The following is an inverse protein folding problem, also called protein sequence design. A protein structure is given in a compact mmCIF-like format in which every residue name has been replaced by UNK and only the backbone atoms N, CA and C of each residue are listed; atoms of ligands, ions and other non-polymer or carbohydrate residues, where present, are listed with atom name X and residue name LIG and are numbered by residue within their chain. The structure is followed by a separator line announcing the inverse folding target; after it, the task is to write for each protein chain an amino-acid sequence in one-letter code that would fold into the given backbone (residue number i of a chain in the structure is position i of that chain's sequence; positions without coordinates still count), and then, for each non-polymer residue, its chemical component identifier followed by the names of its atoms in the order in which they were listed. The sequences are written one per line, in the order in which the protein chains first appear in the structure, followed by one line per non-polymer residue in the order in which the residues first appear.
data_IF_170084532509
#
_entry.id   IF_170084532509
#
_cell.length_a   1.000
_cell.length_b   1.000
_cell.length_c   1.000
_cell.angle_alpha   90.00
_cell.angle_beta   90.00
_cell.angle_gamma   90.00
#
_symmetry.space_group_name_H-M   'P 1'
#
loop_
_entity.id
_entity.type
_entity.pdbx_description
1 polymer ?
#
# COMPACT_ATOMS: atom_id res chain seq x y z
N UNK A 1 -21.06 -0.73 -10.02
CA UNK A 1 -20.07 -1.19 -9.08
C UNK A 1 -19.66 0.22 -8.31
N UNK A 2 -19.45 -0.09 -6.96
CA UNK A 2 -18.73 1.20 -6.34
C UNK A 2 -17.05 1.38 -6.97
N UNK A 3 -16.69 1.93 -7.48
CA UNK A 3 -14.99 1.89 -7.88
C UNK A 3 -14.41 2.22 -6.53
N UNK A 4 -13.53 1.44 -6.50
CA UNK A 4 -12.29 1.34 -5.06
C UNK A 4 -11.96 2.72 -4.73
N UNK A 5 -11.57 3.68 -5.92
CA UNK A 5 -11.08 4.73 -5.23
C UNK A 5 -11.97 5.82 -5.01
N UNK A 6 -13.56 5.62 -5.42
CA UNK A 6 -14.29 6.78 -4.75
C UNK A 6 -15.16 5.74 -3.49
N UNK A 7 -14.79 4.73 -3.21
CA UNK A 7 -14.96 4.10 -2.07
C UNK A 7 -13.95 4.31 -1.25
N UNK A 8 -12.75 4.57 -1.41
CA UNK A 8 -11.68 5.22 -0.15
C UNK A 8 -11.60 6.80 0.08
N UNK A 9 -11.85 7.77 -1.39
CA UNK A 9 -12.96 8.40 -0.89
C UNK A 9 -13.47 9.05 -0.08
N UNK A 10 -14.69 8.00 -0.14
CA UNK A 10 -16.15 8.73 0.69
C UNK A 10 -15.84 8.00 2.39
N UNK A 11 -14.76 6.91 2.50
CA UNK A 11 -14.44 6.41 4.11
C UNK A 11 -13.42 7.49 4.47
N UNK A 12 -12.77 7.74 3.32
CA UNK A 12 -11.64 8.85 4.42
C UNK A 12 -12.69 10.10 4.27
N UNK A 13 -13.59 10.93 3.63
CA UNK A 13 -14.28 11.75 3.97
C UNK A 13 -15.09 11.99 4.91
N UNK A 14 -15.65 10.66 5.39
CA UNK A 14 -16.14 10.66 6.83
C UNK A 14 -15.38 10.35 7.95
N UNK A 15 -13.82 10.01 8.08
CA UNK A 15 -12.79 9.85 8.93
C UNK A 15 -13.16 8.56 9.21
N UNK A 16 -13.67 7.65 8.32
CA UNK A 16 -13.58 5.87 8.31
C UNK A 16 -12.19 5.60 7.79
N UNK A 17 -11.47 5.24 9.13
CA UNK A 17 -10.10 4.36 8.65
C UNK A 17 -10.40 3.14 8.24
N UNK A 18 -9.42 2.98 7.55
CA UNK A 18 -9.46 1.48 6.52
C UNK A 18 -7.67 0.89 6.63
N UNK A 19 -8.08 -0.58 6.46
CA UNK A 19 -7.02 -1.33 6.30
C UNK A 19 -6.97 -2.48 5.19
N UNK A 20 -5.85 -2.14 4.57
CA UNK A 20 -5.42 -3.58 3.42
C UNK A 20 -4.19 -3.96 3.70
N UNK A 21 -4.37 -5.45 4.11
CA UNK A 21 -3.64 -6.23 3.85
C UNK A 21 -2.65 -7.23 2.81
N UNK A 22 -1.44 -6.23 2.62
CA UNK A 22 -0.50 -7.24 1.74
C UNK A 22 0.15 -8.21 1.44
N UNK A 23 -0.43 -9.26 0.91
CA UNK A 23 0.22 -10.54 0.49
C UNK A 23 0.80 -10.37 -0.61
N UNK A 24 2.39 -11.10 -0.21
CA UNK A 24 3.54 -11.05 -0.93
C UNK A 24 3.15 -12.75 -1.98
N UNK A 25 3.32 -12.65 -3.17
CA UNK A 25 2.87 -13.99 -3.62
C UNK A 25 3.90 -15.06 -3.27
N UNK A 26 5.06 -14.53 -3.56
CA UNK A 26 6.36 -15.73 -3.29
C UNK A 26 6.01 -15.98 -2.11
N UNK A 27 5.76 -15.26 -0.49
CA UNK A 27 5.50 -15.83 0.62
C UNK A 27 3.93 -16.24 0.98
N UNK A 28 3.33 -15.78 0.43
CA UNK A 28 1.82 -16.35 0.91
C UNK A 28 1.28 -17.47 0.02
N UNK A 29 1.98 -18.77 0.61
CA UNK A 29 1.51 -20.06 -0.38
C UNK A 29 1.14 -21.07 1.29
N UNK A 30 0.47 -22.46 0.45
CA UNK A 30 0.98 -23.16 1.76
C UNK A 30 0.01 -22.86 2.45
N UNK A 31 0.62 -23.53 3.81
CA UNK A 31 -0.26 -23.06 5.32
C UNK A 31 -0.48 -21.72 5.65
N UNK A 32 0.25 -20.48 5.12
CA UNK A 32 0.52 -19.73 5.50
C UNK A 32 -0.53 -18.70 4.51
N UNK A 33 -1.29 -19.11 3.50
CA UNK A 33 -2.56 -18.56 2.40
C UNK A 33 -3.26 -19.20 3.23
N UNK A 34 -3.76 -20.66 3.68
CA UNK A 34 -4.38 -20.95 4.01
C UNK A 34 -5.52 -20.74 5.63
N UNK A 35 -3.98 -20.55 6.20
CA UNK A 35 -4.49 -19.69 7.87
C UNK A 35 -5.06 -17.88 7.44
N UNK A 36 -4.15 -17.51 6.85
CA UNK A 36 -4.69 -15.99 5.93
C UNK A 36 -6.41 -15.98 5.39
N UNK A 37 -6.64 -16.89 4.94
CA UNK A 37 -7.80 -17.24 3.79
C UNK A 37 -8.83 -17.71 5.29
N UNK A 38 -8.51 -18.40 6.17
CA UNK A 38 -9.40 -18.59 7.27
C UNK A 38 -9.99 -17.37 8.12
N UNK A 39 -8.80 -16.68 8.67
CA UNK A 39 -8.91 -15.14 9.09
C UNK A 39 -9.42 -14.21 8.38
N UNK A 40 -9.54 -13.74 6.52
CA UNK A 40 -10.23 -13.08 5.85
C UNK A 40 -11.89 -13.81 6.08
N UNK A 41 -12.24 -14.38 5.75
CA UNK A 41 -13.25 -15.30 6.02
C UNK A 41 -14.09 -14.84 7.40
N UNK A 42 -13.66 -15.27 8.79
CA UNK A 42 -13.85 -14.44 9.87
C UNK A 42 -14.16 -13.19 9.39
N UNK A 43 -13.35 -12.09 9.67
CA UNK A 43 -12.64 -10.58 8.90
C UNK A 43 -12.38 -10.18 7.92
N UNK A 44 -12.76 -10.11 6.92
CA UNK A 44 -12.45 -9.26 5.70
C UNK A 44 -11.37 -8.26 5.77
N UNK A 45 -10.54 -7.42 5.21
CA UNK A 45 -10.11 -6.25 5.64
C UNK A 45 -11.24 -5.11 4.32
N UNK A 46 -10.60 -4.40 4.94
CA UNK A 46 -11.08 -3.11 3.48
C UNK A 46 -10.40 -3.60 2.37
N UNK A 47 -9.31 -3.75 2.20
CA UNK A 47 -8.30 -3.94 1.02
C UNK A 47 -7.55 -5.27 1.07
N UNK A 48 -7.44 -5.83 -0.21
CA UNK A 48 -6.36 -6.93 -0.17
C UNK A 48 -5.22 -6.06 -1.28
N UNK A 49 -4.03 -6.19 -0.66
CA UNK A 49 -2.73 -5.94 -1.76
C UNK A 49 -2.28 -7.07 -1.99
N UNK A 50 -1.72 -7.09 -3.18
CA UNK A 50 -0.74 -7.76 -3.96
C UNK A 50 0.18 -7.64 -4.55
N UNK A 51 1.11 -8.10 -4.13
CA UNK A 51 2.86 -7.45 -4.65
C UNK A 51 3.94 -8.02 -3.72
N UNK A 52 4.86 -7.99 -4.39
CA UNK A 52 6.21 -8.41 -4.08
C UNK A 52 7.18 -7.55 -4.66
N UNK A 53 8.91 -7.43 -4.30
CA UNK A 53 10.01 -6.62 -4.48
C UNK A 53 10.43 -7.11 -5.82
N UNK A 54 10.30 -9.06 -5.86
CA UNK A 54 10.79 -9.70 -6.54
C UNK A 54 9.49 -9.47 -8.09
N UNK A 55 10.82 -9.68 -9.24
CA UNK A 55 9.87 -9.21 -10.31
C UNK A 55 9.13 -10.57 -11.30
N UNK A 56 9.24 -11.92 -10.16
CA UNK A 56 8.76 -12.99 -11.22
C UNK A 56 7.35 -13.72 -10.44
N UNK A 57 6.63 -13.09 -9.51
CA UNK A 57 5.53 -13.11 -9.10
C UNK A 57 4.49 -13.63 -9.67
N UNK A 58 4.32 -15.03 -10.41
CA UNK A 58 3.05 -15.02 -10.33
C UNK A 58 1.21 -14.98 -9.27
N UNK A 59 0.66 -14.27 -9.91
CA UNK A 59 -0.22 -13.87 -8.83
C UNK A 59 -1.27 -14.49 -8.94
N UNK A 60 -1.89 -15.29 -10.17
CA UNK A 60 -3.09 -15.88 -11.22
C UNK A 60 -3.18 -17.06 -9.61
N UNK A 61 -2.34 -17.45 -8.96
CA UNK A 61 -3.28 -18.23 -7.89
C UNK A 61 -3.77 -17.80 -6.87
N UNK A 62 -2.54 -17.02 -6.21
CA UNK A 62 -3.27 -15.95 -5.19
C UNK A 62 -4.54 -15.36 -5.28
N UNK A 63 -4.62 -14.84 -6.32
CA UNK A 63 -5.90 -13.79 -7.25
C UNK A 63 -7.19 -15.39 -7.49
N UNK A 64 -6.94 -16.07 -7.62
CA UNK A 64 -7.91 -17.23 -7.58
C UNK A 64 -8.28 -17.44 -6.42
N UNK A 65 -7.12 -18.19 -5.50
CA UNK A 65 -7.56 -18.54 -3.96
C UNK A 65 -8.42 -17.42 -3.37
N UNK A 66 -8.55 -16.00 -3.64
CA UNK A 66 -8.92 -14.74 -2.94
C UNK A 66 -10.52 -14.95 -3.83
N UNK A 67 -10.97 -15.15 -4.92
CA UNK A 67 -12.07 -14.94 -5.35
C UNK A 67 -13.18 -14.60 -4.33
N UNK A 68 -13.59 -15.87 -3.73
CA UNK A 68 -14.52 -16.14 -2.62
C UNK A 68 -14.33 -14.73 -1.27
N UNK A 69 -13.53 -14.19 -1.58
CA UNK A 69 -13.39 -13.14 -0.05
C UNK A 69 -13.83 -11.61 -0.65
N UNK A 70 -14.72 -11.29 -0.01
CA UNK A 70 -15.48 -10.02 -0.70
C UNK A 70 -14.37 -8.49 -0.80
N UNK A 71 -13.61 -8.48 0.18
CA UNK A 71 -12.34 -7.40 -0.06
C UNK A 71 -11.82 -7.49 -1.20
N UNK A 72 -12.03 -5.84 -2.02
CA UNK A 72 -11.09 -5.68 -3.47
C UNK A 72 -9.70 -6.32 -3.42
N UNK A 73 -9.51 -7.23 -4.55
CA UNK A 73 -7.95 -7.35 -4.45
C UNK A 73 -6.96 -6.43 -5.55
N UNK A 74 -5.92 -5.63 -4.99
CA UNK A 74 -5.60 -4.05 -5.55
C UNK A 74 -3.93 -4.31 -5.68
N UNK A 75 -3.45 -4.77 -6.91
CA UNK A 75 -2.33 -4.87 -6.97
C UNK A 75 -1.71 -3.77 -6.55
N UNK A 76 -0.22 -4.15 -6.10
CA UNK A 76 0.92 -3.15 -6.11
C UNK A 76 1.99 -3.52 -6.35
N UNK A 77 2.60 -3.41 -7.50
CA UNK A 77 3.52 -4.15 -8.08
C UNK A 77 4.84 -3.19 -8.18
N UNK A 78 6.05 -4.02 -7.76
CA UNK A 78 7.35 -3.59 -7.61
C UNK A 78 7.85 -3.53 -9.13
N UNK A 79 6.83 -4.34 -10.09
CA UNK A 79 7.69 -3.41 -11.59
C UNK A 79 6.14 -3.70 -12.68
N UNK A 80 6.79 -3.55 -13.96
CA UNK A 80 5.44 -3.93 -15.08
C UNK A 80 5.37 -5.16 -14.96
N UNK A 81 5.77 -6.04 -14.99
CA UNK A 81 5.97 -7.58 -15.27
C UNK A 81 4.79 -8.25 -14.33
N UNK A 82 4.61 -7.76 -13.38
CA UNK A 82 3.46 -7.64 -12.66
C UNK A 82 2.24 -7.67 -12.54
N UNK A 83 1.63 -7.21 -13.08
CA UNK A 83 0.61 -6.29 -14.04
C UNK A 83 -0.51 -7.73 -14.22
N UNK A 84 -1.98 -8.09 -14.06
CA UNK A 84 -2.07 -8.90 -13.67
C UNK A 84 -4.16 -8.61 -14.33
N UNK A 85 -4.90 -8.60 -15.19
CA UNK A 85 -5.96 -8.42 -15.43
C UNK A 85 -7.18 -9.10 -14.53
N UNK A 86 -6.42 -10.06 -14.14
CA UNK A 86 -8.05 -10.78 -12.90
C UNK A 86 -7.68 -10.04 -11.84
N UNK A 87 -7.19 -9.10 -11.80
CA UNK A 87 -7.06 -8.07 -10.18
C UNK A 87 -8.41 -7.10 -10.28
N UNK A 88 -8.79 -6.43 -9.16
CA UNK A 88 -10.14 -5.17 -9.78
C UNK A 88 -9.49 -4.24 -9.73
N UNK A 89 -8.47 -3.76 -8.89
CA UNK A 89 -7.17 -2.61 -8.88
C UNK A 89 -5.88 -2.69 -9.68
N UNK A 90 -5.36 -1.58 -9.48
CA UNK A 90 -3.84 -1.14 -9.09
C UNK A 90 -3.68 0.35 -8.94
N UNK A 91 -2.89 0.20 -8.04
CA UNK A 91 -1.62 1.28 -7.74
C UNK A 91 -0.50 1.66 -8.54
N UNK A 92 -0.83 2.61 -9.35
CA UNK A 92 -0.41 2.92 -10.58
C UNK A 92 1.24 3.96 -9.65
N UNK A 93 1.94 2.98 -9.60
CA UNK A 93 2.91 3.78 -8.46
C UNK A 93 3.90 4.50 -9.12
N UNK A 94 3.79 6.00 -8.90
CA UNK A 94 5.16 6.86 -9.31
C UNK A 94 6.06 6.80 -7.65
N UNK A 95 7.34 6.12 -7.95
CA UNK A 95 8.28 6.51 -7.11
C UNK A 95 9.03 8.06 -7.38
N UNK A 96 7.87 8.94 -6.60
CA UNK A 96 8.80 10.63 -6.75
C UNK A 96 9.12 10.82 -5.57
N UNK A 97 9.75 10.52 -4.27
CA UNK A 97 11.24 10.39 -3.45
C UNK A 97 12.30 10.24 -4.19
N UNK A 98 11.95 9.22 -5.03
CA UNK A 98 13.45 8.70 -5.73
C UNK A 98 13.98 9.61 -7.10
N UNK A 99 13.15 10.40 -8.06
CA UNK A 99 13.68 11.43 -9.10
C UNK A 99 14.38 10.58 -10.10
N UNK A 100 14.16 9.08 -10.26
CA UNK A 100 14.61 8.10 -10.60
C UNK A 100 13.64 7.91 -12.21
N UNK A 101 13.76 8.67 -13.06
CA UNK A 101 12.98 8.30 -14.45
C UNK A 101 11.95 7.15 -14.67
N UNK A 102 13.05 5.85 -14.72
CA UNK A 102 12.35 4.75 -14.56
C UNK A 102 11.11 4.28 -13.92
N UNK A 103 11.38 4.98 -12.64
CA UNK A 103 10.65 4.66 -11.73
C UNK A 103 9.57 5.52 -11.14
N UNK A 104 9.63 6.81 -12.09
CA UNK A 104 8.46 7.78 -12.46
C UNK A 104 7.72 8.00 -13.68
N UNK A 105 8.32 7.23 -14.54
CA UNK A 105 7.22 6.98 -15.87
C UNK A 105 7.59 5.51 -16.43
N UNK A 106 9.00 4.98 -16.83
CA UNK A 106 9.18 4.16 -17.36
C UNK A 106 8.94 2.75 -17.26
N UNK A 107 9.04 2.48 -15.97
CA UNK A 107 7.66 1.12 -15.59
C UNK A 107 6.32 1.32 -16.77
N UNK A 108 5.93 2.70 -16.21
CA UNK A 108 4.21 2.64 -17.22
C UNK A 108 4.22 2.58 -18.32
N UNK A 109 5.13 3.13 -18.74
CA UNK A 109 5.08 2.66 -20.51
C UNK A 109 5.20 1.43 -20.87
N UNK A 110 5.76 0.78 -20.65
CA UNK A 110 6.39 -0.88 -20.38
C UNK A 110 4.67 -1.33 -20.57
N UNK A 111 3.86 -1.35 -19.30
CA UNK A 111 2.68 -1.71 -19.22
C UNK A 111 0.87 -1.15 -19.80
N UNK A 112 1.56 0.38 -19.88
CA UNK A 112 -0.07 1.16 -20.14
C UNK A 112 -0.50 0.44 -21.17
N UNK A 113 -0.58 -0.16 -22.29
CA UNK A 113 -1.41 -0.84 -23.44
C UNK A 113 -2.09 -1.40 -23.10
N UNK A 114 -1.87 -2.59 -22.32
CA UNK A 114 -2.31 -3.93 -21.75
C UNK A 114 -3.08 -3.34 -20.69
N UNK A 115 -2.77 -2.66 -19.65
CA UNK A 115 -3.54 -1.94 -18.47
C UNK A 115 -4.75 -1.38 -19.20
N UNK A 116 -4.60 -0.42 -19.70
CA UNK A 116 -5.80 0.33 -21.10
C UNK A 116 -6.62 -0.98 -21.63
N UNK A 117 -6.51 -1.99 -22.00
CA UNK A 117 -7.09 -2.79 -22.74
C UNK A 117 -8.10 -3.56 -21.46
N UNK A 118 -7.79 -3.47 -20.01
CA UNK A 118 -8.22 -4.23 -18.96
C UNK A 118 -9.72 -3.31 -18.48
N UNK A 119 -10.21 -3.90 -18.09
CA UNK A 119 -11.36 -3.91 -17.04
C UNK A 119 -10.78 -3.20 -15.46
N UNK A 120 -9.64 -3.29 -15.17
CA UNK A 120 -8.73 -2.78 -14.21
C UNK A 120 -9.39 -1.53 -13.58
N UNK A 121 -9.88 -1.09 -12.19
CA UNK A 121 -9.70 0.23 -12.05
C UNK A 121 -7.84 1.22 -11.62
N UNK A 122 -7.52 1.95 -12.67
CA UNK A 122 -6.31 2.00 -12.12
C UNK A 122 -6.16 3.49 -10.95
N UNK A 123 -5.53 3.19 -10.29
CA UNK A 123 -5.24 4.39 -9.23
C UNK A 123 -3.71 5.20 -9.87
N UNK A 124 -3.65 6.45 -10.03
CA UNK A 124 -2.81 6.86 -9.93
C UNK A 124 -1.76 7.50 -8.68
N UNK A 125 -1.14 6.59 -8.00
CA UNK A 125 -0.62 7.26 -6.50
C UNK A 125 0.77 7.50 -6.54
N UNK A 126 1.14 8.27 -5.66
CA UNK A 126 2.70 8.89 -5.87
C UNK A 126 2.85 8.61 -4.65
N UNK A 127 4.33 7.51 -4.45
CA UNK A 127 4.57 6.28 -3.96
C UNK A 127 6.06 7.13 -3.08
N UNK A 128 6.15 7.53 -1.87
CA UNK A 128 7.15 7.98 -0.98
C UNK A 128 7.91 7.41 -0.19
N UNK A 129 9.21 7.01 -0.61
CA UNK A 129 9.94 6.14 0.10
C UNK A 129 10.53 6.83 1.12
N UNK A 130 10.02 6.52 2.61
CA UNK A 130 10.91 6.95 3.90
C UNK A 130 12.27 6.43 4.39
N UNK A 131 13.04 6.81 4.77
CA UNK A 131 13.77 5.65 5.59
C UNK A 131 13.28 5.22 6.85
N UNK A 132 13.24 3.54 6.79
CA UNK A 132 13.01 2.77 7.72
C UNK A 132 14.06 2.30 8.78
N UNK A 133 15.19 2.65 9.03
CA UNK A 133 16.19 2.30 9.53
C UNK A 133 17.37 1.19 8.69
N UNK A 134 16.93 0.78 7.32
CA UNK A 134 17.05 -0.69 6.85
C UNK A 134 17.23 0.08 5.50
N UNK A 135 17.98 -0.91 4.63
CA UNK A 135 18.02 -0.71 2.98
C UNK A 135 16.92 -1.40 2.57
N UNK A 136 15.62 -0.79 1.72
CA UNK A 136 14.42 -1.74 1.75
C UNK A 136 14.72 -2.19 0.04
N UNK A 137 14.03 -3.32 -0.60
CA UNK A 137 14.28 -4.00 -1.32
C UNK A 137 13.74 -2.48 -2.40
N UNK A 138 13.15 -1.64 -2.16
CA UNK A 138 12.62 -0.70 -2.92
C UNK A 138 13.76 0.46 -2.85
N UNK A 139 14.42 0.71 -2.36
CA UNK A 139 15.92 1.71 -2.68
C UNK A 139 16.60 0.61 -3.46
N UNK A 140 17.07 -0.23 -3.17
CA UNK A 140 18.27 -1.47 -3.47
C UNK A 140 17.77 -1.44 -5.31
N UNK A 141 16.34 -1.55 -5.74
CA UNK A 141 15.90 -1.69 -6.95
C UNK A 141 16.10 -0.81 -8.07
N UNK A 142 15.31 0.30 -7.59
CA UNK A 142 15.05 1.60 -7.99
C UNK A 142 16.37 2.46 -8.09
N UNK A 143 17.30 2.08 -7.16
CA UNK A 143 18.73 3.06 -6.97
C UNK A 143 18.57 4.01 -6.20
N UNK A 144 17.78 4.32 -5.70
CA UNK A 144 17.20 5.75 -5.14
C UNK A 144 17.68 5.47 -3.73
N UNK A 145 17.51 7.14 -3.21
CA UNK A 145 17.68 7.40 -1.46
C UNK A 145 16.62 7.97 -1.09
N UNK A 146 16.03 6.48 -0.26
CA UNK A 146 14.83 7.27 0.98
C UNK A 146 14.71 8.93 1.11
N UNK A 147 13.55 9.42 1.65
CA UNK A 147 13.44 10.73 2.48
C UNK A 147 13.49 10.22 3.93
N UNK A 148 14.79 11.25 4.41
CA UNK A 148 15.75 11.05 5.83
C UNK A 148 14.36 10.98 6.89
N UNK A 149 14.01 9.91 7.59
CA UNK A 149 12.80 10.24 8.81
C UNK A 149 12.48 11.30 9.39
N UNK A 150 13.51 12.37 9.75
CA UNK A 150 12.94 13.60 10.10
C UNK A 150 12.84 14.65 9.15
N UNK A 151 13.24 14.65 7.97
CA UNK A 151 12.92 15.49 6.97
C UNK A 151 11.84 15.69 6.11
N UNK A 152 10.69 15.66 7.28
CA UNK A 152 9.68 16.05 7.07
C UNK A 152 9.10 17.14 5.66
N UNK A 153 10.22 18.53 5.10
CA UNK A 153 9.85 19.56 4.73
C UNK A 153 9.92 18.94 3.35
N UNK A 154 10.67 17.90 3.34
CA UNK A 154 10.80 17.38 1.93
C UNK A 154 10.21 16.52 1.82
N UNK A 155 9.27 15.41 2.44
CA UNK A 155 8.26 15.19 2.27
C UNK A 155 7.19 15.47 2.36
N UNK A 156 6.82 16.39 2.47
CA UNK A 156 5.81 17.56 2.57
C UNK A 156 5.64 18.27 0.93
N UNK A 157 7.00 18.66 0.66
CA UNK A 157 7.22 19.41 -0.64
C UNK A 157 6.79 17.91 -1.79
N UNK A 158 7.29 17.19 -1.53
CA UNK A 158 6.98 15.86 -2.67
C UNK A 158 5.55 15.49 -2.37
N UNK A 159 5.02 15.14 -1.41
CA UNK A 159 3.39 14.94 -1.35
C UNK A 159 2.88 15.86 -2.20
N UNK A 160 2.89 16.99 -1.54
CA UNK A 160 2.16 18.50 -2.54
C UNK A 160 2.17 18.29 -3.94
N UNK A 161 3.57 17.81 -4.31
CA UNK A 161 4.10 17.82 -5.97
C UNK A 161 2.84 16.66 -6.70
N UNK A 162 3.05 15.57 -5.57
CA UNK A 162 2.84 14.51 -6.65
C UNK A 162 1.28 14.83 -6.52
N UNK A 163 0.45 15.22 -5.16
CA UNK A 163 -0.97 15.96 -5.54
C UNK A 163 -1.42 17.20 -6.65
N UNK A 164 -0.64 17.80 -7.10
CA UNK A 164 -0.44 18.74 -8.19
C UNK A 164 -0.17 18.16 -9.52
N UNK A 165 0.40 17.06 -9.31
CA UNK A 165 0.67 16.33 -10.87
C UNK A 165 -0.48 15.72 -11.04
N UNK A 166 -1.38 15.42 -10.05
CA UNK A 166 -2.78 14.69 -10.21
C UNK A 166 -2.66 13.30 -9.64
N UNK A 167 -1.60 13.19 -8.90
CA UNK A 167 -2.25 11.91 -8.09
C UNK A 167 -3.23 11.79 -7.61
N UNK A 168 -3.67 10.09 -7.28
CA UNK A 168 -4.98 10.18 -6.92
C UNK A 168 -4.70 9.87 -5.09
N UNK A 169 -3.81 9.35 -5.22
CA UNK A 169 -3.26 9.04 -3.27
C UNK A 169 -1.85 9.42 -3.26
N UNK A 170 -1.50 9.61 -2.31
CA UNK A 170 0.09 9.74 -1.83
C UNK A 170 0.10 8.12 -0.70
N UNK A 171 1.19 7.56 -0.58
CA UNK A 171 1.92 6.35 0.01
C UNK A 171 2.97 6.53 0.50
N UNK A 172 2.83 7.08 1.90
CA UNK A 172 4.37 6.99 3.21
C UNK A 172 4.44 5.90 3.15
N UNK A 173 5.84 5.55 2.77
CA UNK A 173 6.39 3.98 3.30
C UNK A 173 7.64 4.09 3.75
N UNK A 174 7.64 2.79 4.60
CA UNK A 174 9.05 3.18 5.50
C UNK A 174 9.96 1.90 4.97
N UNK A 175 9.61 0.82 4.20
CA UNK A 175 9.58 -0.36 3.03
C UNK A 175 9.53 -1.12 3.95
N UNK A 176 9.93 -2.63 3.49
CA UNK A 176 9.03 -3.99 3.30
C UNK A 176 10.47 -4.22 4.44
N UNK A 177 10.02 -4.92 5.90
CA UNK A 177 10.90 -5.17 7.21
C UNK A 177 11.09 -4.12 7.37
N UNK A 178 11.13 -2.64 7.94
CA UNK A 178 11.35 -1.30 7.85
C UNK A 178 11.73 -1.98 9.76
N UNK A 179 12.82 -0.90 10.25
CA UNK A 179 13.20 -1.72 11.84
C UNK A 179 11.91 -0.58 12.58
N UNK A 180 11.67 0.89 11.86
CA UNK A 180 11.52 1.90 12.02
C UNK A 180 9.80 2.17 11.51
N UNK A 181 8.70 2.36 12.01
CA UNK A 181 7.77 2.99 10.89
C UNK A 181 7.71 4.47 10.60
N UNK A 182 7.01 5.22 9.74
CA UNK A 182 6.83 6.48 9.77
C UNK A 182 6.19 6.87 10.64
N UNK A 183 6.95 8.24 11.47
CA UNK A 183 6.55 8.65 12.55
C UNK A 183 5.32 9.49 12.42
N UNK A 184 4.79 9.70 13.78
CA UNK A 184 3.36 9.99 13.54
C UNK A 184 3.23 11.25 13.09
N UNK A 185 4.37 12.38 13.46
CA UNK A 185 4.75 13.76 13.19
C UNK A 185 4.54 14.50 12.10
N UNK A 186 5.38 13.15 11.11
CA UNK A 186 5.43 13.05 9.51
C UNK A 186 4.25 12.87 8.81
N UNK A 187 3.45 11.99 9.20
CA UNK A 187 2.41 11.51 8.96
C UNK A 187 1.32 12.86 8.94
N UNK A 188 1.29 13.27 10.49
CA UNK A 188 0.12 14.62 10.56
C UNK A 188 0.67 15.75 9.62
N UNK A 189 1.86 16.34 9.52
CA UNK A 189 2.81 17.12 8.76
C UNK A 189 2.06 17.21 7.07
N UNK A 190 2.48 16.28 6.67
CA UNK A 190 1.44 15.39 5.08
C UNK A 190 0.02 15.71 5.08
N UNK A 191 -0.70 15.08 6.02
CA UNK A 191 -1.80 15.01 5.58
C UNK A 191 -2.34 16.25 6.20
N UNK A 192 -1.77 17.42 6.84
CA UNK A 192 -2.54 18.38 6.83
C UNK A 192 -2.43 19.10 5.84
N UNK A 193 -1.42 19.29 4.43
CA UNK A 193 -1.32 19.70 3.15
C UNK A 193 -2.04 18.96 2.00
N UNK A 194 -2.59 17.65 2.42
CA UNK A 194 -3.26 16.98 1.35
C UNK A 194 -4.95 17.13 0.96
N UNK A 195 -5.54 17.16 -0.20
CA UNK A 195 -6.96 17.17 0.00
C UNK A 195 -6.91 15.89 -0.66
N UNK A 196 -6.05 15.05 -0.75
CA UNK A 196 -6.32 13.56 -1.19
C UNK A 196 -6.26 12.71 -0.28
N UNK A 197 -6.75 10.82 -0.15
CA UNK A 197 -6.41 10.01 0.96
C UNK A 197 -4.65 9.77 1.25
N UNK A 198 -4.52 9.67 2.15
CA UNK A 198 -2.90 9.26 2.41
C UNK A 198 -3.11 7.91 2.84
N UNK A 199 -2.22 7.14 2.51
CA UNK A 199 -1.71 5.44 2.65
C UNK A 199 -0.64 5.31 3.56
N UNK A 200 -0.14 4.84 4.68
CA UNK A 200 0.68 4.80 5.04
C UNK A 200 1.08 2.83 5.22
N UNK A 201 2.23 3.11 5.26
CA UNK A 201 2.94 1.36 5.02
C UNK A 201 4.02 1.64 5.58
N UNK A 202 4.65 0.03 6.11
CA UNK A 202 5.89 -0.18 6.57
C UNK A 202 6.55 -0.41 7.67
N UNK A 203 7.09 -0.57 8.28
CA UNK A 203 6.89 -1.29 9.76
C UNK A 203 6.19 -1.38 10.92
N UNK A 204 4.97 -1.17 10.78
CA UNK A 204 3.88 -1.60 11.52
C UNK A 204 3.77 -2.61 12.07
N UNK A 205 4.11 -3.00 13.44
CA UNK A 205 4.26 -4.48 13.83
C UNK A 205 3.19 -4.90 15.42
N UNK A 206 2.77 -4.04 15.55
CA UNK A 206 2.22 -3.67 16.81
C UNK A 206 0.62 -2.55 16.55
N UNK A 207 -0.57 -3.01 17.65
CA UNK A 207 -1.88 -2.21 17.62
C UNK A 207 -1.15 -0.37 18.35
N UNK A 208 -0.22 -0.29 18.81
CA UNK A 208 0.17 0.95 19.40
C UNK A 208 0.68 1.72 18.28
N UNK A 209 1.46 1.23 17.29
CA UNK A 209 2.18 1.97 15.99
C UNK A 209 0.61 2.25 15.14
N UNK A 210 -0.12 1.08 14.86
CA UNK A 210 -1.00 0.92 14.27
C UNK A 210 -2.39 2.74 14.41
N UNK A 211 -2.52 2.97 16.32
CA UNK A 211 -2.79 3.61 16.34
C UNK A 211 -2.39 4.74 16.44
N UNK A 212 -1.00 5.42 16.22
CA UNK A 212 -0.40 6.36 16.37
C UNK A 212 0.08 6.45 14.88
N UNK A 213 -0.25 5.70 13.91
CA UNK A 213 -0.36 6.14 12.40
C UNK A 213 -2.05 6.56 12.12
N UNK A 214 -2.95 6.13 12.63
CA UNK A 214 -4.03 6.36 12.54
C UNK A 214 -4.84 8.18 13.60
N UNK A 215 -4.08 7.98 14.25
CA UNK A 215 -4.21 9.00 14.63
C UNK A 215 -3.81 10.26 14.23
N UNK A 216 -2.73 10.18 13.81
CA UNK A 216 -1.47 11.28 13.04
C UNK A 216 -1.91 11.62 11.66
N UNK A 217 -3.26 10.98 11.25
CA UNK A 217 -4.14 11.66 9.87
C UNK A 217 -3.96 10.31 8.46
N UNK A 218 -3.30 8.94 9.07
CA UNK A 218 -3.73 7.68 7.97
C UNK A 218 -5.48 7.94 7.57
N UNK A 219 -4.94 8.04 6.55
CA UNK A 219 -6.72 7.27 5.52
C UNK A 219 -6.76 5.54 5.49
N UNK A 220 -5.67 5.09 4.83
CA UNK A 220 -5.37 3.62 5.08
C UNK A 220 -4.54 3.26 5.66
N UNK A 221 -4.00 1.96 5.96
CA UNK A 221 -3.08 1.57 6.78
C UNK A 221 -2.38 0.02 5.89
N UNK A 222 -1.40 0.05 5.50
CA UNK A 222 -0.87 -0.85 4.67
C UNK A 222 -0.11 -1.72 5.56
N UNK A 223 -0.49 -3.31 6.24
CA UNK A 223 0.33 -4.11 6.85
C UNK A 223 0.06 -5.50 6.15
N UNK A 224 1.61 -5.74 5.84
CA UNK A 224 1.88 -7.10 5.37
C UNK A 224 2.88 -7.95 6.37
N UNK A 225 4.35 -7.66 6.72
CA UNK A 225 5.53 -8.51 6.67
C UNK A 225 4.76 -9.41 8.17
N UNK A 226 4.49 -8.77 9.23
CA UNK A 226 3.65 -9.25 10.23
C UNK A 226 2.78 -10.78 9.99
N UNK A 227 2.34 -10.21 9.33
CA UNK A 227 0.80 -11.40 8.71
C UNK A 227 1.51 -12.81 8.20
N UNK A 228 2.96 -12.93 7.84
CA UNK A 228 3.30 -13.79 7.35
C UNK A 228 3.97 -14.85 8.07
N UNK A 229 4.21 -14.08 9.51
CA UNK A 229 4.55 -14.92 10.72
C UNK A 229 3.60 -15.53 11.63
N UNK A 230 2.69 -14.28 12.02
CA UNK A 230 1.47 -14.21 13.38
C UNK A 230 0.24 -13.70 12.13
N UNK A 231 -0.54 -14.73 11.37
CA UNK A 231 -2.08 -14.51 10.67
C UNK A 231 -2.86 -14.22 11.83
N UNK A 232 -2.49 -14.25 13.00
CA UNK A 232 -3.81 -14.64 14.19
C UNK A 232 -3.82 -12.74 14.00
N UNK A 233 -3.02 -11.99 14.03
CA UNK A 233 -3.28 -10.66 13.87
C UNK A 233 -3.90 -9.91 13.06
N UNK A 234 -4.33 -10.61 11.68
CA UNK A 234 -5.48 -9.95 10.64
C UNK A 234 -6.34 -9.76 11.63
N UNK A 235 -7.02 -10.64 11.98
CA UNK A 235 -8.40 -10.33 13.29
C UNK A 235 -7.81 -8.85 14.00
N UNK A 236 -7.05 -8.84 14.43
CA UNK A 236 -7.08 -8.04 15.91
C UNK A 236 -7.32 -6.40 15.27
N UNK A 237 -6.17 -5.93 14.01
CA UNK A 237 -5.77 -5.22 13.63
C UNK A 237 -7.26 -4.78 12.64
N UNK A 238 -8.11 -5.80 11.96
CA UNK A 238 -8.90 -5.60 11.04
C UNK A 238 -10.65 -4.88 12.15
N UNK A 239 -10.76 -6.08 13.30
CA UNK A 239 -11.59 -5.14 14.42
C UNK A 239 -11.16 -3.80 14.56
N UNK A 240 -9.67 -3.91 15.24
CA UNK A 240 -9.42 -2.46 15.93
C UNK A 240 -9.78 -1.63 14.79
N UNK A 241 -9.72 -1.32 13.48
CA UNK A 241 -9.77 -0.38 12.47
C UNK A 241 -11.28 -0.15 12.35
N UNK A 242 -11.96 -1.25 11.89
CA UNK A 242 -13.29 -1.21 11.82
C UNK A 242 -13.63 -0.28 12.95
N UNK A 243 -13.44 -0.30 14.47
CA UNK A 243 -14.12 0.77 16.02
C UNK A 243 -13.30 1.23 15.77
N UNK A 244 -12.23 2.12 15.00
CA UNK A 244 -11.55 3.16 15.19
C UNK A 244 -12.56 4.59 15.21
N UNK A 245 -12.86 5.35 16.50
CA UNK A 245 -13.54 5.92 16.17
C UNK A 245 -12.90 7.73 16.35
#
# INVERSE_FOLDING_TARGET
MIHIYDNICTNAGRGKKMLAVLLDPDKCSGSVLADTLAEFEKFPPDFIFIGGSSGMCNSDDLLQSLQHIPSPKILFPGDASQFNPGADGLLFLSLISGRNADYLIGQHVQSAIEIKKSDVEVIPTGYILIDGGNHSSVQRVSNTTPIGADDIDECISTAVAGELLGMKLIYLEAGSGAAVAVSAEMISAVKQQLNIPLIVGGGIKTTEQLISALNAGADLIVVGNIFETETGKIVEFVRFVKNFC
#
